data_IF_799491608321
#
_entry.id   IF_799491608321
#
_cell.length_a   1.000
_cell.length_b   1.000
_cell.length_c   1.000
_cell.angle_alpha   90.00
_cell.angle_beta   90.00
_cell.angle_gamma   90.00
#
_symmetry.space_group_name_H-M   'P 1'
#
loop_
_entity.id
_entity.type
_entity.pdbx_description
1 polymer ?
#
# COMPACT_ATOMS: atom_id res chain seq x y z
N UNK A 1 -48.15 58.47 -42.19
CA UNK A 1 -48.18 56.69 -42.72
C UNK A 1 -47.06 56.35 -43.19
N UNK A 2 -46.79 55.59 -42.32
CA UNK A 2 -46.04 54.08 -42.43
C UNK A 2 -45.38 53.91 -41.55
N UNK A 3 -45.86 52.64 -41.00
CA UNK A 3 -45.31 51.95 -39.68
C UNK A 3 -44.39 51.22 -40.42
N UNK A 4 -43.16 51.26 -39.40
CA UNK A 4 -41.90 50.43 -39.99
C UNK A 4 -41.73 48.87 -38.68
N UNK A 5 -41.96 48.05 -39.37
CA UNK A 5 -41.57 46.76 -38.08
C UNK A 5 -40.62 46.64 -38.24
N UNK A 6 -40.15 46.92 -36.87
CA UNK A 6 -38.92 46.37 -36.33
C UNK A 6 -38.81 44.89 -35.88
N UNK A 7 -38.20 43.96 -36.68
CA UNK A 7 -37.77 42.70 -36.36
C UNK A 7 -36.93 42.17 -35.45
N UNK A 8 -36.92 41.99 -34.01
CA UNK A 8 -35.77 41.53 -33.17
C UNK A 8 -35.16 40.45 -33.53
N UNK A 9 -34.70 40.05 -33.97
CA UNK A 9 -33.38 38.73 -34.52
C UNK A 9 -32.95 38.98 -32.64
N UNK A 10 -33.17 37.89 -31.69
CA UNK A 10 -32.55 37.40 -30.90
C UNK A 10 -31.81 36.32 -31.25
N UNK A 11 -30.34 36.42 -31.04
CA UNK A 11 -29.28 35.61 -31.32
C UNK A 11 -29.35 35.11 -29.90
N UNK A 12 -29.25 33.99 -29.75
CA UNK A 12 -29.08 32.54 -29.01
C UNK A 12 -27.80 32.09 -28.95
N UNK A 13 -26.42 32.33 -28.35
CA UNK A 13 -25.32 32.10 -28.39
C UNK A 13 -25.09 31.15 -27.29
N UNK A 14 -24.92 29.65 -28.16
CA UNK A 14 -24.82 28.84 -27.16
C UNK A 14 -23.15 28.89 -26.82
N UNK A 15 -22.78 28.82 -25.93
CA UNK A 15 -21.38 29.00 -25.06
C UNK A 15 -21.48 27.40 -24.61
N UNK A 16 -20.84 26.84 -25.87
CA UNK A 16 -20.01 24.91 -25.79
C UNK A 16 -18.90 25.34 -24.97
N UNK A 17 -18.73 24.80 -23.73
CA UNK A 17 -17.49 24.75 -22.86
C UNK A 17 -17.01 23.82 -23.67
N UNK A 18 -15.81 23.58 -24.42
CA UNK A 18 -15.12 22.16 -24.47
C UNK A 18 -13.93 22.19 -23.52
N UNK A 19 -14.66 21.49 -22.27
CA UNK A 19 -13.34 20.57 -21.56
C UNK A 19 -12.58 20.49 -22.17
N UNK A 20 -11.51 20.70 -22.55
CA UNK A 20 -10.57 20.62 -23.01
C UNK A 20 -9.68 18.84 -22.08
N UNK A 21 -9.73 17.59 -22.58
CA UNK A 21 -8.70 16.78 -21.71
C UNK A 21 -7.35 17.72 -21.13
N UNK A 22 -7.32 17.41 -19.79
CA UNK A 22 -5.90 17.90 -19.37
C UNK A 22 -4.62 16.95 -20.02
N UNK A 23 -4.50 17.29 -21.09
CA UNK A 23 -3.16 16.38 -21.12
C UNK A 23 -1.65 16.74 -21.01
N UNK A 24 -1.79 16.91 -19.92
CA UNK A 24 0.06 16.65 -19.36
C UNK A 24 1.12 16.65 -20.31
N UNK A 25 1.57 17.42 -21.03
CA UNK A 25 2.92 16.96 -21.79
C UNK A 25 3.58 15.87 -21.18
N UNK A 26 4.31 15.05 -21.84
CA UNK A 26 4.63 13.81 -21.21
C UNK A 26 5.98 13.89 -20.96
N UNK A 27 6.43 15.27 -20.80
CA UNK A 27 7.91 15.39 -19.86
C UNK A 27 7.77 15.64 -18.56
N UNK A 28 6.46 15.86 -17.97
CA UNK A 28 5.93 16.59 -16.78
C UNK A 28 4.97 15.32 -15.99
N UNK A 29 4.94 14.23 -16.82
CA UNK A 29 4.00 13.34 -16.05
C UNK A 29 4.86 12.22 -15.00
N UNK A 30 4.68 12.51 -13.62
CA UNK A 30 5.10 11.53 -13.04
C UNK A 30 4.67 10.40 -13.06
N UNK A 31 6.26 8.95 -12.73
CA UNK A 31 5.63 7.75 -12.46
C UNK A 31 5.79 7.36 -11.87
N UNK A 32 5.38 6.08 -11.06
CA UNK A 32 5.25 5.66 -10.14
C UNK A 32 4.87 4.02 -10.28
N UNK A 33 5.90 3.13 -9.45
CA UNK A 33 5.93 2.15 -9.48
C UNK A 33 5.09 1.18 -8.50
N UNK A 34 4.58 0.30 -8.70
CA UNK A 34 3.43 -0.24 -7.65
C UNK A 34 3.47 -1.93 -7.89
N UNK A 35 4.22 -2.10 -6.64
CA UNK A 35 4.24 -3.73 -6.40
C UNK A 35 3.49 -4.54 -6.40
N UNK A 36 2.76 -5.55 -6.42
CA UNK A 36 1.86 -6.43 -6.02
C UNK A 36 0.48 -5.93 -6.86
N UNK A 37 0.40 -5.01 -8.00
CA UNK A 37 -0.52 -4.35 -8.45
C UNK A 37 -1.85 -5.32 -8.68
N UNK A 38 -1.65 -6.50 -9.08
CA UNK A 38 -2.64 -7.64 -10.09
C UNK A 38 -4.07 -7.31 -9.41
N UNK A 39 -4.59 -7.21 -7.67
CA UNK A 39 -5.53 -7.10 -6.95
C UNK A 39 -5.45 -6.46 -5.66
N UNK A 40 -6.71 -6.17 -5.36
CA UNK A 40 -7.10 -5.57 -3.50
C UNK A 40 -6.17 -4.29 -4.03
N UNK A 41 -5.15 -3.70 -2.95
CA UNK A 41 -4.99 -2.71 -2.75
C UNK A 41 -4.62 -1.95 -3.73
N UNK A 42 -2.87 -3.21 -4.13
CA UNK A 42 -2.26 -2.34 -5.29
C UNK A 42 -2.84 -2.34 -6.51
N UNK A 43 -4.41 -3.33 -6.69
CA UNK A 43 -4.91 -3.01 -7.78
C UNK A 43 -5.63 -1.38 -8.14
N UNK A 44 -6.63 -1.20 -6.88
CA UNK A 44 -7.05 0.22 -6.67
C UNK A 44 -6.19 1.36 -6.78
N UNK A 45 -5.16 0.64 -5.92
CA UNK A 45 -4.01 2.46 -6.19
C UNK A 45 -3.41 2.52 -7.48
N UNK A 46 -3.62 1.20 -8.51
CA UNK A 46 -2.86 1.40 -10.14
C UNK A 46 -4.01 2.23 -10.54
N UNK A 47 -5.17 1.66 -10.65
CA UNK A 47 -6.26 2.43 -11.15
C UNK A 47 -6.82 3.95 -10.85
N UNK A 48 -6.66 4.33 -9.54
CA UNK A 48 -6.56 5.63 -9.06
C UNK A 48 -5.70 6.56 -9.38
N UNK A 49 -4.28 6.01 -9.62
CA UNK A 49 -3.22 7.27 -9.92
C UNK A 49 -2.92 6.80 -11.27
N UNK A 50 -3.45 5.75 -12.05
CA UNK A 50 -3.89 6.26 -13.84
C UNK A 50 -5.01 6.91 -14.42
N UNK A 51 -6.05 7.08 -13.46
CA UNK A 51 -7.20 7.99 -13.84
C UNK A 51 -7.13 9.41 -13.14
N UNK A 52 -5.67 9.45 -12.12
CA UNK A 52 -5.51 10.93 -11.49
C UNK A 52 -4.42 11.36 -12.97
N UNK A 53 -4.07 10.37 -13.84
CA UNK A 53 -3.25 11.12 -15.13
C UNK A 53 -1.68 10.82 -14.36
N UNK A 54 -1.40 10.15 -13.63
CA UNK A 54 -0.23 9.51 -13.07
C UNK A 54 -0.02 8.24 -14.38
N UNK A 55 1.57 8.23 -14.73
CA UNK A 55 2.14 6.98 -15.01
C UNK A 55 2.35 5.88 -14.74
N UNK A 56 1.85 4.65 -14.44
CA UNK A 56 2.13 3.92 -13.55
C UNK A 56 2.16 2.30 -14.15
N UNK A 57 4.02 1.96 -13.30
CA UNK A 57 4.17 0.90 -13.87
C UNK A 57 3.64 0.16 -13.09
N UNK A 58 2.93 -1.12 -13.25
CA UNK A 58 2.56 -2.30 -12.23
C UNK A 58 2.96 -3.56 -12.27
N UNK A 59 3.07 -3.63 -11.06
CA UNK A 59 4.54 -5.21 -10.95
C UNK A 59 3.50 -6.00 -10.76
N UNK A 60 3.33 -7.02 -11.69
CA UNK A 60 2.63 -8.55 -11.38
C UNK A 60 3.47 -9.31 -11.78
N UNK A 61 2.87 -10.68 -11.28
CA UNK A 61 4.13 -12.08 -11.46
C UNK A 61 3.16 -13.10 -12.76
N UNK A 62 1.91 -13.13 -12.70
CA UNK A 62 0.69 -13.58 -14.04
C UNK A 62 1.02 -12.98 -14.99
N UNK A 63 0.98 -13.58 -16.52
CA UNK A 63 0.42 -13.34 -17.45
C UNK A 63 -0.61 -12.84 -17.58
N UNK A 64 -1.69 -13.59 -17.24
CA UNK A 64 -3.45 -12.82 -17.16
C UNK A 64 -3.51 -11.91 -16.19
N UNK A 65 -2.94 -11.41 -15.46
CA UNK A 65 -2.57 -10.20 -14.37
C UNK A 65 -2.04 -9.07 -15.97
N UNK A 66 -0.83 -9.58 -15.84
CA UNK A 66 -0.29 -8.18 -16.67
C UNK A 66 -1.14 -7.43 -17.74
N UNK A 67 -1.70 -8.87 -18.87
CA UNK A 67 -2.28 -7.98 -19.61
C UNK A 67 -3.67 -7.21 -19.15
N UNK A 68 -3.93 -8.00 -18.25
CA UNK A 68 -5.32 -7.12 -17.63
C UNK A 68 -4.46 -5.58 -17.20
N UNK A 69 -3.57 -5.40 -16.26
CA UNK A 69 -3.08 -3.86 -15.93
C UNK A 69 -2.72 -3.06 -17.42
N UNK A 70 -2.09 -3.50 -18.22
CA UNK A 70 -1.72 -3.31 -19.47
C UNK A 70 -2.95 -2.48 -20.45
N UNK A 71 -3.91 -2.82 -20.24
CA UNK A 71 -5.33 -2.92 -20.42
C UNK A 71 -5.68 -1.61 -20.32
N UNK A 72 -5.23 -0.95 -19.02
CA UNK A 72 -5.51 0.18 -18.37
C UNK A 72 -5.03 1.73 -18.71
N UNK A 73 -5.20 2.64 -19.37
CA UNK A 73 -5.21 4.11 -19.66
C UNK A 73 -3.73 4.52 -19.13
N UNK A 74 -2.43 4.92 -19.61
CA UNK A 74 -1.54 5.16 -18.32
C UNK A 74 -1.13 3.95 -17.36
N UNK A 75 -0.78 2.72 -17.66
CA UNK A 75 -0.47 1.66 -16.82
C UNK A 75 0.37 1.23 -17.76
N UNK A 76 1.93 1.02 -17.33
CA UNK A 76 2.70 -0.18 -18.20
C UNK A 76 2.48 -1.38 -17.41
N UNK A 77 2.58 -2.28 -17.41
CA UNK A 77 2.37 -3.86 -16.85
C UNK A 77 3.88 -4.19 -17.18
N UNK A 78 4.34 -4.61 -15.59
CA UNK A 78 5.50 -5.10 -15.26
C UNK A 78 5.47 -6.09 -15.10
N UNK A 79 6.90 -7.34 -15.91
CA UNK A 79 6.66 -8.83 -14.59
C UNK A 79 7.65 -8.43 -13.44
N UNK A 80 7.30 -9.00 -12.42
CA UNK A 80 8.01 -8.37 -11.71
C UNK A 80 7.17 -9.18 -10.02
N UNK A 81 8.57 -9.89 -9.54
CA UNK A 81 8.39 -11.05 -8.48
C UNK A 81 9.78 -9.85 -7.18
N UNK A 82 8.84 -9.93 -6.46
CA UNK A 82 9.86 -9.25 -5.54
C UNK A 82 10.60 -9.92 -4.61
N UNK A 83 10.54 -10.65 -4.97
CA UNK A 83 11.67 -12.48 -4.27
C UNK A 83 13.13 -13.01 -5.38
N UNK A 84 12.66 -12.07 -6.64
CA UNK A 84 13.83 -12.47 -7.61
C UNK A 84 13.97 -11.12 -8.14
N UNK A 85 15.82 -11.34 -8.13
CA UNK A 85 16.49 -10.16 -8.17
C UNK A 85 16.66 -9.86 -9.88
N UNK A 86 16.82 -10.51 -10.54
CA UNK A 86 16.78 -10.53 -11.90
C UNK A 86 15.19 -10.03 -12.49
N UNK A 87 14.76 -9.96 -12.22
CA UNK A 87 13.13 -9.24 -12.48
C UNK A 87 13.40 -8.13 -11.96
N UNK A 88 13.61 -7.55 -10.54
CA UNK A 88 13.60 -6.23 -10.03
C UNK A 88 14.67 -5.68 -11.38
N UNK A 89 15.90 -5.86 -11.39
CA UNK A 89 16.79 -5.29 -12.42
C UNK A 89 16.62 -5.69 -13.59
N UNK A 90 15.74 -6.00 -14.66
CA UNK A 90 14.73 -5.90 -15.68
C UNK A 90 14.22 -4.85 -15.77
N UNK A 91 13.45 -4.90 -14.62
CA UNK A 91 12.32 -3.17 -14.27
C UNK A 91 12.93 -2.20 -14.74
N UNK A 92 14.14 -2.33 -13.33
CA UNK A 92 15.10 -0.84 -13.03
C UNK A 92 15.80 -0.34 -15.01
N UNK A 93 16.38 -1.39 -15.19
CA UNK A 93 16.70 -0.74 -16.56
C UNK A 93 15.74 -0.57 -17.61
N UNK A 94 14.63 -1.16 -17.71
CA UNK A 94 13.51 -0.28 -18.35
C UNK A 94 13.07 0.58 -18.32
N UNK A 95 13.01 1.13 -17.10
CA UNK A 95 12.44 2.54 -16.30
C UNK A 95 13.26 3.50 -16.75
N UNK A 96 14.78 2.88 -16.56
CA UNK A 96 15.92 4.09 -17.03
C UNK A 96 16.22 3.97 -18.58
N UNK A 97 16.01 3.00 -19.39
CA UNK A 97 16.42 2.96 -20.44
C UNK A 97 15.12 3.97 -21.49
N UNK A 98 13.76 4.07 -20.22
CA UNK A 98 12.35 4.48 -21.09
C UNK A 98 12.98 6.51 -20.78
N UNK A 99 13.68 6.84 -19.87
CA UNK A 99 13.64 7.83 -19.77
C UNK A 99 12.81 8.84 -18.84
N UNK A 100 11.89 8.14 -18.69
CA UNK A 100 10.63 8.71 -17.89
C UNK A 100 11.09 9.33 -16.41
N UNK A 101 12.41 8.50 -15.80
CA UNK A 101 12.34 8.46 -14.49
C UNK A 101 11.62 7.91 -13.62
N UNK A 102 11.48 8.08 -12.31
CA UNK A 102 10.37 7.69 -11.08
C UNK A 102 10.52 8.30 -10.03
N UNK A 103 9.16 8.50 -9.71
CA UNK A 103 8.66 9.70 -8.81
C UNK A 103 8.50 9.14 -7.92
N UNK A 104 7.73 7.69 -7.77
CA UNK A 104 7.18 6.93 -6.29
C UNK A 104 7.32 5.70 -6.96
N UNK A 105 7.76 5.11 -5.53
CA UNK A 105 7.88 3.66 -5.20
C UNK A 105 7.19 2.92 -4.51
N UNK A 106 5.63 2.66 -4.63
CA UNK A 106 4.85 1.55 -3.39
C UNK A 106 5.61 0.45 -3.42
N UNK A 107 6.10 -0.10 -2.78
CA UNK A 107 6.34 -1.23 -2.19
C UNK A 107 4.89 -2.08 -1.78
N UNK A 108 4.30 -2.48 -1.93
CA UNK A 108 2.42 -3.18 -2.21
C UNK A 108 2.29 -4.50 -1.72
N UNK A 109 3.25 -5.15 -2.70
CA UNK A 109 3.84 -6.70 -3.01
C UNK A 109 3.36 -7.18 -1.37
N UNK A 110 2.78 -8.21 -1.21
CA UNK A 110 2.77 -8.90 0.00
C UNK A 110 1.98 -10.01 0.28
N UNK A 111 2.14 -10.71 1.01
CA UNK A 111 1.83 -12.25 1.50
C UNK A 111 0.85 -12.34 2.73
N UNK A 112 -0.37 -13.03 2.95
CA UNK A 112 -0.80 -13.16 4.04
C UNK A 112 0.18 -14.48 4.29
N UNK A 113 0.00 -15.09 6.08
CA UNK A 113 0.52 -16.09 6.37
C UNK A 113 0.06 -16.37 7.88
N UNK A 114 0.13 -17.41 8.08
CA UNK A 114 0.14 -18.08 9.16
C UNK A 114 0.29 -18.90 9.90
N UNK A 115 -0.54 -19.98 11.25
CA UNK A 115 -0.44 -21.07 11.78
C UNK A 115 -0.06 -20.68 13.46
N UNK A 116 -0.15 -21.76 14.18
CA UNK A 116 0.06 -21.64 15.46
C UNK A 116 1.95 -21.59 15.29
N UNK A 117 2.44 -21.15 16.33
CA UNK A 117 4.09 -21.29 16.31
C UNK A 117 4.93 -22.38 16.80
N UNK A 118 3.90 -23.59 17.34
CA UNK A 118 4.06 -24.76 17.67
C UNK A 118 4.12 -25.60 16.50
N UNK A 119 3.46 -25.59 15.66
CA UNK A 119 2.96 -26.05 13.84
C UNK A 119 3.37 -26.08 12.73
N UNK A 120 3.24 -24.40 12.89
CA UNK A 120 4.06 -23.85 11.70
C UNK A 120 5.49 -24.34 11.47
N UNK A 121 5.80 -25.35 10.14
CA UNK A 121 7.20 -25.13 9.49
C UNK A 121 7.78 -23.70 9.94
N UNK A 122 9.03 -24.06 10.25
CA UNK A 122 9.83 -22.59 9.72
C UNK A 122 9.87 -21.86 8.07
N UNK A 123 9.95 -22.60 7.62
CA UNK A 123 9.93 -22.46 5.63
C UNK A 123 8.71 -22.19 5.68
N UNK A 124 7.51 -21.87 5.83
CA UNK A 124 6.38 -21.04 5.70
C UNK A 124 6.30 -19.61 6.63
N UNK A 125 7.12 -19.60 7.37
CA UNK A 125 7.56 -18.00 8.10
C UNK A 125 8.24 -17.54 7.00
N UNK A 126 9.46 -18.49 6.84
CA UNK A 126 10.97 -17.67 5.88
C UNK A 126 9.92 -17.56 4.72
N UNK A 127 9.14 -17.72 4.37
CA UNK A 127 8.52 -17.23 3.14
C UNK A 127 7.63 -15.73 2.84
N UNK A 128 7.08 -15.98 4.07
CA UNK A 128 6.39 -14.41 4.63
C UNK A 128 7.21 -13.61 4.67
N UNK A 129 8.31 -13.40 5.52
CA UNK A 129 9.88 -12.77 5.57
C UNK A 129 9.98 -12.36 3.94
N UNK A 130 10.46 -13.80 3.58
CA UNK A 130 11.48 -13.41 2.15
C UNK A 130 10.12 -12.58 1.23
N UNK A 131 8.82 -12.50 1.07
CA UNK A 131 7.95 -11.35 0.42
C UNK A 131 7.82 -10.45 0.89
N UNK A 132 7.54 -10.13 2.40
CA UNK A 132 7.04 -8.95 2.91
C UNK A 132 8.12 -7.78 3.83
N UNK A 133 9.25 -8.76 3.64
CA UNK A 133 10.39 -7.94 4.51
C UNK A 133 11.79 -7.87 3.14
N UNK A 134 12.89 -9.17 3.10
CA UNK A 134 13.76 -9.42 2.12
C UNK A 134 12.87 -8.81 0.53
N UNK A 135 11.51 -8.84 -0.02
CA UNK A 135 11.37 -8.31 -1.06
C UNK A 135 10.97 -6.64 -1.04
N UNK A 136 10.51 -6.01 0.19
CA UNK A 136 10.14 -4.76 0.77
C UNK A 136 11.79 -4.09 0.26
N UNK A 137 12.89 -4.73 0.73
CA UNK A 137 14.23 -4.49 1.05
C UNK A 137 15.15 -4.27 -0.74
N UNK A 138 14.71 -5.43 -0.99
CA UNK A 138 15.38 -5.40 -2.47
C UNK A 138 14.95 -4.86 -3.48
N UNK A 139 13.74 -4.05 -3.83
CA UNK A 139 12.68 -3.24 -4.68
C UNK A 139 13.30 -2.31 -4.03
N UNK A 140 13.30 -1.77 -2.31
CA UNK A 140 13.33 -0.46 -2.32
C UNK A 140 14.85 -0.07 -2.94
N UNK A 141 16.04 -1.17 -2.65
CA UNK A 141 17.46 -0.89 -2.84
C UNK A 141 17.84 -0.71 -3.67
N UNK A 142 16.95 -1.26 -5.19
CA UNK A 142 17.19 -1.59 -6.83
C UNK A 142 16.58 -0.26 -6.80
N UNK A 143 15.46 0.62 -6.50
CA UNK A 143 14.60 1.75 -7.09
C UNK A 143 15.04 2.70 -6.73
N UNK A 144 15.83 2.77 -5.31
CA UNK A 144 16.12 4.26 -4.89
C UNK A 144 17.33 5.31 -5.72
N UNK A 145 18.24 4.79 -6.29
CA UNK A 145 18.73 5.86 -7.05
C UNK A 145 17.65 6.64 -7.93
N UNK A 146 16.98 5.93 -8.92
CA UNK A 146 15.78 6.52 -9.88
C UNK A 146 14.77 7.89 -8.66
N UNK A 147 14.33 7.52 -7.56
CA UNK A 147 13.49 8.11 -6.98
C UNK A 147 14.45 9.08 -6.26
N UNK A 148 15.49 8.80 -6.03
CA UNK A 148 16.75 10.41 -5.38
C UNK A 148 17.00 11.24 -6.48
N UNK A 149 16.97 10.27 -7.91
CA UNK A 149 17.11 11.20 -8.70
C UNK A 149 16.18 12.53 -9.20
N UNK A 150 14.49 11.82 -8.75
CA UNK A 150 13.68 12.73 -8.85
C UNK A 150 12.89 13.31 -7.53
N UNK A 151 13.83 13.50 -6.32
CA UNK A 151 13.56 14.20 -5.10
C UNK A 151 11.76 13.25 -5.03
N UNK A 152 11.76 11.85 -5.32
CA UNK A 152 10.45 11.58 -4.78
C UNK A 152 10.28 11.03 -3.89
N UNK A 153 9.14 9.99 -3.46
CA UNK A 153 8.18 9.06 -2.44
C UNK A 153 8.77 7.66 -2.32
N UNK A 154 8.98 7.22 -1.27
CA UNK A 154 9.04 5.71 -1.66
C UNK A 154 7.74 5.52 -0.09
N UNK A 155 7.12 4.76 -0.44
CA UNK A 155 5.26 4.22 0.23
C UNK A 155 5.25 3.08 0.50
N UNK A 156 5.50 2.22 2.01
CA UNK A 156 5.31 0.84 1.53
C UNK A 156 3.85 0.49 2.34
N UNK A 157 3.40 -0.57 2.00
CA UNK A 157 2.27 -0.71 2.46
C UNK A 157 2.55 -1.63 3.89
N UNK A 158 2.00 -1.04 5.09
CA UNK A 158 2.37 -1.86 6.65
C UNK A 158 1.15 -2.71 6.51
N UNK A 159 0.35 -2.41 7.89
CA UNK A 159 -0.68 -2.76 8.12
C UNK A 159 -1.29 -2.60 9.38
N UNK A 160 -2.26 -2.40 10.14
CA UNK A 160 -2.95 -2.34 11.67
C UNK A 160 -1.75 -3.37 12.50
N UNK A 161 -1.83 -4.61 11.31
CA UNK A 161 -1.16 -5.71 12.68
C UNK A 161 0.55 -5.27 12.81
N UNK A 162 1.06 -4.31 11.93
CA UNK A 162 3.14 -3.66 12.58
C UNK A 162 2.58 -2.99 13.87
N UNK A 163 1.20 -2.56 14.31
CA UNK A 163 0.74 -1.81 15.09
C UNK A 163 0.29 -2.00 16.29
N UNK A 164 -0.68 -3.45 16.17
CA UNK A 164 -1.51 -4.26 17.54
C UNK A 164 -1.01 -5.49 17.34
N UNK A 165 -1.04 -5.82 18.65
CA UNK A 165 -0.64 -7.28 19.25
C UNK A 165 -1.10 -8.24 18.64
N UNK A 166 -0.04 -9.52 18.22
CA UNK A 166 -0.33 -10.02 17.35
C UNK A 166 -1.44 -11.36 17.67
N UNK A 167 -1.92 -11.90 17.04
CA UNK A 167 -3.24 -12.77 17.34
C UNK A 167 -2.87 -14.16 17.32
N UNK A 168 -3.09 -15.34 18.07
CA UNK A 168 -2.70 -16.61 17.60
C UNK A 168 -2.77 -17.10 16.22
N UNK A 169 -1.46 -17.66 15.29
CA UNK A 169 -1.29 -17.85 13.76
C UNK A 169 -1.35 -17.11 13.17
N UNK A 170 -1.04 -15.66 13.84
CA UNK A 170 -0.65 -13.80 13.03
C UNK A 170 1.28 -13.96 13.23
N UNK A 171 1.49 -14.85 13.74
CA UNK A 171 2.99 -14.20 14.05
C UNK A 171 4.21 -14.34 13.14
N UNK A 172 4.24 -14.41 12.26
CA UNK A 172 4.84 -14.61 10.83
C UNK A 172 4.46 -13.14 10.22
N UNK A 173 3.63 -12.93 10.08
CA UNK A 173 2.45 -11.60 9.13
C UNK A 173 2.58 -10.45 10.43
N UNK A 174 2.37 -10.36 11.52
CA UNK A 174 2.53 -9.30 12.30
C UNK A 174 3.83 -9.06 12.47
N UNK A 175 5.05 -9.88 12.48
CA UNK A 175 6.19 -9.96 12.47
C UNK A 175 6.81 -9.09 11.35
N UNK A 176 6.40 -9.64 10.41
CA UNK A 176 6.58 -8.80 9.11
C UNK A 176 6.08 -7.12 8.85
N UNK A 177 4.79 -7.02 9.65
CA UNK A 177 4.91 -5.86 9.47
C UNK A 177 5.54 -4.67 10.52
N UNK A 178 5.31 -5.21 11.54
CA UNK A 178 6.24 -4.41 12.63
C UNK A 178 7.74 -4.05 11.75
N UNK A 179 8.02 -5.25 11.55
CA UNK A 179 9.49 -4.82 10.79
C UNK A 179 9.51 -3.58 9.69
N UNK A 180 8.55 -3.56 8.84
CA UNK A 180 7.79 -2.25 7.96
C UNK A 180 8.01 -1.16 9.11
N UNK A 181 7.32 -1.24 10.08
CA UNK A 181 7.82 0.24 10.91
C UNK A 181 8.72 0.77 11.39
N UNK A 182 9.44 -0.16 11.42
CA UNK A 182 11.26 0.00 12.26
C UNK A 182 11.49 0.21 11.13
N UNK A 183 11.80 -0.22 9.47
CA UNK A 183 11.64 -0.12 8.47
C UNK A 183 11.72 1.29 8.15
N UNK A 184 10.32 1.68 8.27
CA UNK A 184 10.17 2.95 7.07
C UNK A 184 10.86 4.27 8.05
N UNK A 185 11.14 4.18 9.76
CA UNK A 185 11.88 5.05 10.47
C UNK A 185 13.19 5.34 9.93
N UNK A 186 13.97 4.19 10.29
CA UNK A 186 15.03 4.60 9.75
C UNK A 186 15.66 4.61 7.98
N UNK A 187 14.63 4.15 7.23
CA UNK A 187 14.89 4.65 5.73
C UNK A 187 14.36 5.90 5.71
N UNK A 188 13.73 6.58 6.29
CA UNK A 188 12.99 7.91 6.17
C UNK A 188 14.20 8.80 6.68
N UNK A 189 14.83 8.69 7.90
CA UNK A 189 16.09 9.31 8.28
C UNK A 189 17.56 9.37 7.63
N UNK A 190 17.39 8.36 6.52
CA UNK A 190 18.59 8.08 5.65
C UNK A 190 18.00 8.64 4.71
N UNK A 191 16.83 8.73 3.81
CA UNK A 191 16.50 9.24 2.47
C UNK A 191 16.15 11.25 2.74
N UNK A 192 15.86 11.75 3.57
CA UNK A 192 15.78 12.39 3.83
C UNK A 192 16.89 13.89 3.28
N UNK A 193 17.88 13.98 3.62
CA UNK A 193 19.14 14.16 3.41
C UNK A 193 19.14 14.29 1.86
N UNK A 194 18.86 13.41 0.96
CA UNK A 194 18.38 13.14 -0.10
C UNK A 194 17.70 13.77 -1.22
N UNK A 195 16.36 14.32 -0.18
CA UNK A 195 15.26 15.02 -0.48
C UNK A 195 14.23 13.68 -1.03
N UNK A 196 14.19 13.17 -0.42
CA UNK A 196 12.97 11.83 -0.44
C UNK A 196 12.48 11.60 0.47
N UNK A 197 10.97 11.50 0.41
CA UNK A 197 10.41 11.52 1.27
C UNK A 197 9.76 9.97 1.44
N UNK A 198 9.89 9.17 2.86
CA UNK A 198 9.48 8.34 2.92
C UNK A 198 8.07 8.05 3.92
N UNK A 199 7.26 7.18 3.55
CA UNK A 199 5.70 6.75 4.16
C UNK A 199 5.52 5.10 4.53
N UNK A 200 4.65 5.14 5.46
CA UNK A 200 4.00 3.72 5.43
C UNK A 200 2.47 4.01 6.07
N UNK A 201 1.89 3.34 4.75
CA UNK A 201 0.70 3.67 4.86
C UNK A 201 -0.04 1.84 5.61
N UNK A 202 -0.80 2.11 6.92
CA UNK A 202 -0.94 0.73 7.27
C UNK A 202 -2.79 0.62 7.61
N UNK A 203 -3.32 -0.46 6.40
CA UNK A 203 -4.65 -0.71 6.33
C UNK A 203 -5.24 -1.21 7.10
N UNK A 204 -6.51 -1.56 7.58
CA UNK A 204 -7.19 -2.48 8.41
C UNK A 204 -7.81 -2.97 7.36
N UNK A 205 -8.93 -3.63 7.54
CA UNK A 205 -9.76 -4.82 7.26
C UNK A 205 -10.43 -4.15 5.81
N UNK A 206 -9.94 -4.04 4.63
CA UNK A 206 -10.23 -4.22 3.34
C UNK A 206 -10.17 -5.11 2.50
N UNK A 207 -11.14 -4.73 1.30
CA UNK A 207 -11.25 -6.41 0.38
C UNK A 207 -9.78 -5.80 -0.15
N UNK A 208 -9.25 -7.44 -0.34
CA UNK A 208 -8.12 -7.74 -0.99
C UNK A 208 -8.21 -9.34 -0.82
N UNK A 209 -7.25 -10.26 -1.48
CA UNK A 209 -7.19 -11.32 -1.87
C UNK A 209 -5.88 -12.00 -1.00
N UNK A 210 -5.45 -11.48 0.29
CA UNK A 210 -4.25 -11.83 1.09
C UNK A 210 -4.88 -12.61 1.97
N UNK A 211 -5.84 -12.87 2.39
CA UNK A 211 -6.42 -13.99 3.33
C UNK A 211 -6.61 -15.40 2.57
N UNK A 212 -7.45 -15.25 1.46
CA UNK A 212 -7.86 -16.14 0.61
C UNK A 212 -6.76 -17.05 0.00
N UNK A 213 -5.51 -16.02 -0.68
CA UNK A 213 -4.47 -16.65 -1.22
C UNK A 213 -3.56 -17.45 -0.13
N UNK A 214 -3.66 -17.05 1.30
CA UNK A 214 -2.92 -17.46 2.02
C UNK A 214 -3.27 -19.04 2.61
N UNK A 215 -4.67 -18.99 2.23
CA UNK A 215 -5.63 -20.57 2.27
C UNK A 215 -5.16 -21.26 1.24
N UNK A 216 -5.65 -20.68 -0.12
CA UNK A 216 -4.97 -21.22 -1.24
C UNK A 216 -3.87 -22.23 -1.64
N UNK A 217 -2.56 -21.16 -0.87
CA UNK A 217 -1.41 -21.88 -0.66
C UNK A 217 -1.05 -22.96 -0.18
N UNK A 218 -2.20 -23.09 0.87
CA UNK A 218 -2.13 -24.13 2.06
C UNK A 218 -2.64 -25.48 1.30
N UNK A 219 -3.42 -25.37 0.88
CA UNK A 219 -4.36 -26.26 0.06
C UNK A 219 -3.14 -27.04 -1.16
N UNK A 220 -2.73 -25.92 -1.97
CA UNK A 220 -1.31 -26.48 -2.98
C UNK A 220 -0.82 -26.93 -2.46
N UNK A 221 -0.14 -26.78 -1.33
CA UNK A 221 0.78 -27.56 -0.83
C UNK A 221 0.71 -29.02 -0.43
N UNK A 222 -0.75 -28.54 0.48
CA UNK A 222 -1.29 -30.44 0.57
C UNK A 222 -0.93 -31.28 -1.06
N UNK A 223 -1.56 -30.89 -1.86
CA UNK A 223 -1.73 -31.32 -2.86
C UNK A 223 -0.19 -31.85 -3.17
N UNK A 224 0.39 -30.84 -3.31
CA UNK A 224 2.23 -31.04 -4.12
C UNK A 224 2.60 -32.16 -3.14
N UNK A 225 2.17 -32.28 -1.87
CA UNK A 225 3.10 -33.03 -1.18
C UNK A 225 1.94 -34.79 -0.90
N UNK A 226 0.95 -34.81 -2.05
CA UNK A 226 0.86 -35.88 -2.16
C UNK A 226 -0.92 -35.93 -0.46
N UNK A 227 -0.80 -34.71 0.06
CA UNK A 227 -2.00 -35.19 1.17
C UNK A 227 -3.36 -35.05 0.17
N UNK A 228 -4.26 -35.12 0.98
CA UNK A 228 -5.51 -35.22 0.72
C UNK A 228 -5.93 -33.64 1.09
N UNK A 229 -6.64 -33.08 0.39
CA UNK A 229 -7.70 -31.76 0.68
C UNK A 229 -8.35 -32.00 1.38
N UNK A 230 -8.92 -31.49 2.48
CA UNK A 230 -10.00 -32.00 3.59
C UNK A 230 -11.46 -30.79 3.23
N UNK A 231 -12.64 -31.58 3.58
CA UNK A 231 -13.98 -30.74 3.26
C UNK A 231 -13.06 -29.60 4.89
N UNK A 232 -12.68 -29.00 5.48
CA UNK A 232 -12.23 -28.15 6.42
C UNK A 232 -11.64 -27.02 5.84
N UNK A 233 -10.46 -27.86 5.14
CA UNK A 233 -9.66 -26.86 4.23
C UNK A 233 -10.19 -25.72 3.37
N UNK A 234 -11.22 -26.89 2.49
CA UNK A 234 -12.12 -26.08 1.20
C UNK A 234 -13.11 -24.99 2.01
N UNK A 235 -13.89 -25.44 3.07
CA UNK A 235 -14.66 -24.65 4.00
C UNK A 235 -13.81 -23.00 4.07
N UNK A 236 -12.71 -23.31 4.90
CA UNK A 236 -11.89 -22.17 5.32
C UNK A 236 -11.32 -21.28 4.09
N UNK A 237 -11.51 -22.06 2.97
CA UNK A 237 -11.07 -21.01 1.59
C UNK A 237 -12.65 -20.53 1.18
N UNK A 238 -13.53 -20.84 1.11
CA UNK A 238 -14.54 -20.89 0.92
C UNK A 238 -15.15 -19.36 1.71
N UNK A 239 -15.24 -19.76 2.90
CA UNK A 239 -15.73 -18.92 4.09
C UNK A 239 -14.45 -17.10 4.38
N UNK A 240 -13.31 -17.71 3.86
CA UNK A 240 -12.88 -16.64 3.77
C UNK A 240 -12.89 -15.69 2.13
N UNK A 241 -13.04 -16.40 1.65
CA UNK A 241 -13.75 -15.79 0.23
C UNK A 241 -14.56 -14.92 0.53
N UNK A 242 -15.95 -15.54 1.18
CA UNK A 242 -17.27 -15.15 1.74
C UNK A 242 -16.69 -13.24 2.44
N UNK A 243 -16.05 -13.86 3.73
CA UNK A 243 -15.67 -12.38 4.19
C UNK A 243 -14.87 -11.72 3.24
N UNK A 244 -14.25 -11.88 2.64
CA UNK A 244 -13.00 -10.60 1.39
C UNK A 244 -14.28 -10.12 0.85
N UNK A 245 -15.37 -10.97 0.22
CA UNK A 245 -16.25 -10.32 -0.54
C UNK A 245 -17.18 -8.66 0.33
N UNK A 246 -16.90 -9.18 1.46
CA UNK A 246 -18.11 -8.31 2.80
C UNK A 246 -17.35 -7.23 2.88
N UNK A 247 -15.74 -7.01 2.74
CA UNK A 247 -15.05 -5.75 3.17
C UNK A 247 -15.30 -4.70 2.14
N UNK A 248 -15.09 -3.49 2.61
CA UNK A 248 -15.08 -1.80 2.08
C UNK A 248 -14.19 -2.15 1.18
N UNK A 249 -14.36 -1.54 -0.42
CA UNK A 249 -12.95 -1.46 -1.04
C UNK A 249 -12.03 -0.66 -0.72
N UNK A 250 -11.01 -0.90 -0.98
CA UNK A 250 -9.76 -0.18 -0.64
C UNK A 250 -9.69 1.27 -0.94
N UNK A 251 -10.79 2.43 -1.38
CA UNK A 251 -10.18 3.40 -2.05
C UNK A 251 -9.66 4.59 -0.98
N UNK A 252 -10.21 4.68 0.13
CA UNK A 252 -9.56 5.25 1.16
C UNK A 252 -8.00 5.20 1.32
N UNK A 253 -7.86 3.90 1.49
CA UNK A 253 -6.56 3.52 1.35
C UNK A 253 -5.56 4.11 0.07
N UNK A 254 -6.56 3.84 -0.67
CA UNK A 254 -5.71 4.68 -2.29
C UNK A 254 -5.72 6.19 -1.58
N UNK A 255 -6.38 6.97 -1.21
CA UNK A 255 -6.42 8.28 -1.15
C UNK A 255 -5.23 8.16 0.31
N UNK A 256 -4.95 7.84 1.11
CA UNK A 256 -3.79 8.00 2.37
C UNK A 256 -2.92 7.64 0.85
N UNK A 257 -2.04 6.68 0.24
CA UNK A 257 -1.33 6.85 -1.11
C UNK A 257 -1.09 7.83 -1.69
N UNK A 258 -2.21 8.36 -2.46
CA UNK A 258 -2.50 9.74 -3.05
C UNK A 258 -1.79 10.90 -2.62
N UNK A 259 -2.14 11.40 -0.72
CA UNK A 259 -1.49 12.10 -0.18
C UNK A 259 0.17 11.59 0.23
N UNK A 260 0.25 10.37 0.88
CA UNK A 260 1.59 10.05 1.25
C UNK A 260 2.85 10.63 -0.04
N UNK A 261 2.53 10.63 -1.28
CA UNK A 261 2.79 10.69 -2.79
C UNK A 261 2.80 11.71 -3.37
N UNK A 262 1.84 12.69 -3.08
CA UNK A 262 1.63 13.86 -3.51
C UNK A 262 1.62 15.35 -3.13
N UNK A 263 1.13 14.99 -1.46
CA UNK A 263 0.68 16.14 -0.77
C UNK A 263 2.37 17.07 -0.35
N UNK A 264 2.22 18.03 0.02
CA UNK A 264 3.43 19.05 0.53
C UNK A 264 3.82 18.69 1.63
N UNK A 265 2.93 18.07 2.42
CA UNK A 265 2.91 17.77 3.94
C UNK A 265 2.85 16.52 4.23
N UNK A 266 2.91 15.83 3.68
CA UNK A 266 3.06 14.03 3.79
C UNK A 266 2.95 13.62 5.02
N UNK A 267 2.64 12.53 5.92
CA UNK A 267 2.41 12.15 7.28
C UNK A 267 3.68 11.04 6.55
N UNK A 268 4.20 10.83 8.14
CA UNK A 268 5.03 9.36 7.96
C UNK A 268 4.53 8.03 8.02
N UNK A 269 2.78 7.87 9.09
CA UNK A 269 2.28 6.88 9.18
C UNK A 269 0.66 7.33 8.85
N UNK A 270 -0.33 6.50 8.18
CA UNK A 270 -1.31 6.78 7.72
C UNK A 270 -1.85 5.11 8.16
N UNK A 271 -2.68 5.43 9.82
CA UNK A 271 -3.68 4.09 9.51
C UNK A 271 -4.95 4.25 9.07
N UNK A 272 -5.13 3.70 8.39
CA UNK A 272 -6.21 3.64 7.65
C UNK A 272 -7.35 2.48 7.77
N UNK A 273 -8.46 2.85 8.70
CA UNK A 273 -9.55 1.67 8.77
C UNK A 273 -10.78 1.74 8.38
N UNK A 274 -11.35 0.90 7.95
CA UNK A 274 -12.65 1.04 7.58
C UNK A 274 -14.05 1.33 8.21
N UNK A 275 -13.56 1.73 9.62
CA UNK A 275 -14.94 1.42 10.83
C UNK A 275 -14.11 2.47 12.02
N UNK A 276 -14.56 3.16 12.90
CA UNK A 276 -14.16 3.57 14.17
C UNK A 276 -14.04 2.24 15.35
N UNK A 277 -14.68 1.13 14.72
CA UNK A 277 -14.25 0.35 16.00
C UNK A 277 -12.50 -0.49 15.79
N UNK A 278 -12.15 -0.48 14.65
CA UNK A 278 -11.35 -1.32 14.36
C UNK A 278 -10.15 0.30 14.25
N UNK A 279 -10.71 1.67 14.23
CA UNK A 279 -9.79 2.86 15.23
C UNK A 279 -9.60 2.60 16.67
N UNK A 280 -10.57 2.56 17.14
CA UNK A 280 -10.75 2.49 18.38
C UNK A 280 -9.72 0.98 19.01
N UNK A 281 -10.06 -0.08 18.57
CA UNK A 281 -8.98 -1.05 18.96
C UNK A 281 -7.39 -0.88 18.40
N UNK A 282 -7.07 -0.04 17.36
CA UNK A 282 -5.77 -0.11 16.93
C UNK A 282 -4.76 1.33 17.77
N UNK A 283 -5.58 2.03 17.96
CA UNK A 283 -5.37 3.14 19.43
C UNK A 283 -5.30 2.42 20.59
N UNK A 284 -6.36 1.67 21.25
CA UNK A 284 -6.08 1.40 22.65
C UNK A 284 -5.24 0.38 22.96
N UNK A 285 -5.28 -0.34 21.77
CA UNK A 285 -4.17 -1.55 21.88
C UNK A 285 -2.40 -1.06 22.04
N UNK A 286 -2.14 0.56 21.03
CA UNK A 286 -0.96 0.98 21.39
C UNK A 286 -1.07 1.65 22.82
N UNK A 287 -2.17 2.33 23.34
CA UNK A 287 -1.76 2.23 24.65
C UNK A 287 -1.70 1.28 25.65
N UNK A 288 -2.28 0.59 25.13
CA UNK A 288 -1.90 -0.66 26.58
C UNK A 288 -0.51 -0.86 26.71
N UNK A 289 0.34 -1.11 25.24
CA UNK A 289 1.70 -1.35 24.97
C UNK A 289 2.43 -0.38 25.79
N UNK A 290 1.97 0.82 25.27
CA UNK A 290 2.28 1.56 26.44
C UNK A 290 2.87 1.64 27.72
N UNK A 291 1.38 1.37 28.48
CA UNK A 291 1.41 0.65 29.71
C UNK A 291 2.15 -0.53 30.44
N UNK A 292 2.24 -1.72 29.62
CA UNK A 292 2.79 -2.27 29.42
C UNK A 292 4.55 -1.83 30.18
N UNK A 293 5.18 -1.75 28.89
CA UNK A 293 6.27 -0.92 28.87
C UNK A 293 6.86 -0.01 30.20
N UNK A 294 5.83 0.33 31.10
CA UNK A 294 5.86 1.44 31.72
C UNK A 294 5.72 1.00 32.98
N UNK A 295 5.53 -0.48 33.09
CA UNK A 295 4.95 -1.01 34.36
C UNK A 295 6.50 -1.23 35.28
N UNK A 296 7.99 -2.15 34.70
CA UNK A 296 8.90 -2.39 35.08
C UNK A 296 10.32 -1.41 35.05
N UNK A 297 10.77 -1.05 36.21
CA UNK A 297 12.05 -0.41 35.99
C UNK A 297 12.04 1.12 37.26
N UNK A 298 13.01 1.32 37.26
CA UNK A 298 13.24 2.47 38.64
C UNK A 298 12.80 3.65 38.09
N UNK A 299 12.47 4.01 36.72
CA UNK A 299 12.45 5.02 35.97
C UNK A 299 10.55 5.42 34.98
N UNK A 300 9.83 4.47 36.03
CA UNK A 300 8.31 4.21 35.63
C UNK A 300 7.55 5.57 35.80
N UNK A 301 7.12 6.46 35.13
CA UNK A 301 5.93 7.16 35.03
C UNK A 301 4.75 7.46 35.43
N UNK A 302 4.39 8.13 36.21
CA UNK A 302 3.15 8.08 36.92
C UNK A 302 2.21 8.66 35.71
N UNK A 303 0.65 8.69 35.94
CA UNK A 303 -0.33 8.85 35.29
C UNK A 303 0.03 9.96 34.52
N UNK A 304 0.37 11.25 35.56
CA UNK A 304 0.12 12.66 35.14
C UNK A 304 1.77 13.21 34.29
N UNK A 305 2.15 12.36 34.70
CA UNK A 305 3.83 12.49 33.73
C UNK A 305 3.21 11.59 32.05
N UNK A 306 2.80 10.71 32.20
CA UNK A 306 2.74 10.29 31.45
C UNK A 306 1.16 10.76 30.03
N UNK A 307 0.17 11.83 30.76
CA UNK A 307 -0.75 12.51 29.95
C UNK A 307 0.49 13.91 29.74
N UNK A 308 1.13 14.47 30.37
CA UNK A 308 2.18 15.40 29.68
C UNK A 308 2.71 15.38 28.65
N UNK A 309 3.87 13.73 28.42
CA UNK A 309 4.50 13.49 27.27
C UNK A 309 3.15 13.22 26.18
N UNK A 310 2.19 12.96 26.51
CA UNK A 310 1.22 13.15 25.28
C UNK A 310 0.85 14.24 24.75
N UNK A 311 0.35 15.42 25.78
CA UNK A 311 -0.17 16.51 25.51
C UNK A 311 0.89 17.16 24.60
N UNK A 312 2.46 16.97 24.78
CA UNK A 312 3.56 17.43 24.66
C UNK A 312 3.72 17.09 23.04
N UNK A 313 3.29 15.48 22.75
CA UNK A 313 3.68 14.92 21.44
C UNK A 313 2.08 15.72 21.01
N UNK A 314 1.14 15.71 20.94
CA UNK A 314 0.09 16.29 20.33
C UNK A 314 0.40 17.47 19.63
N UNK A 315 0.79 18.62 20.59
CA UNK A 315 1.53 19.66 20.32
C UNK A 315 2.39 19.76 19.53
N UNK A 316 3.44 19.08 19.07
CA UNK A 316 4.55 18.85 18.40
C UNK A 316 3.74 17.91 16.98
N UNK A 317 3.58 17.56 16.80
CA UNK A 317 2.19 16.79 15.60
C UNK A 317 1.18 17.51 15.15
N UNK A 318 0.54 18.41 15.62
CA UNK A 318 -0.64 18.92 15.07
C UNK A 318 -0.18 20.05 13.94
N UNK A 319 -0.49 20.11 12.88
CA UNK A 319 -0.69 20.58 11.39
C UNK A 319 -0.13 22.22 11.56
#
# INVERSE_FOLDING_TARGET
LNKLLQLVVAATSVLIIITAPNTFAADDQKSILVTGASTGIGRNLTETLAENGYHVYAGARKDEDLAALDAIDNVTAVKLDVTQQDQVDAVVKMITESGTGLYGLVNNAGVGGGGTVLETPVKDQTFVYTVNVEGVYRTTKAFAPLVIESKGRIVTTGSIAGTISAFPGFSAYSGSKHWIEAYTDSLATEMEPLGVVVSVVEPGNYKSRIRRSSVARGIEKTKATGGEVTEEMQKAYESTAERELSYKEPDEVSDAFMHALFDEKPLRRYVVVPNAQEQERTISTQINELVQLNQWGPYSYTRDQLVELLDKALSANTP
#
